data_IF_348169984503
#
_entry.id   IF_348169984503
#
_cell.length_a   1.000
_cell.length_b   1.000
_cell.length_c   1.000
_cell.angle_alpha   90.00
_cell.angle_beta   90.00
_cell.angle_gamma   90.00
#
_symmetry.space_group_name_H-M   'P 1'
#
loop_
_entity.id
_entity.type
_entity.pdbx_description
1 polymer ?
#
# COMPACT_ATOMS: atom_id res chain seq x y z
N UNK A 1 -6.44 21.17 -42.01
CA UNK A 1 -6.10 21.46 -40.75
C UNK A 1 -5.76 20.37 -39.68
N UNK A 2 -3.90 20.52 -39.08
CA UNK A 2 -3.38 19.42 -38.79
C UNK A 2 -2.92 20.18 -37.28
N UNK A 3 -3.58 19.05 -36.27
CA UNK A 3 -3.63 19.79 -34.87
C UNK A 3 -2.54 18.42 -34.56
N UNK A 4 -1.33 18.93 -34.35
CA UNK A 4 -0.01 18.34 -33.41
C UNK A 4 -0.06 19.02 -31.82
N UNK A 5 -0.33 18.07 -30.77
CA UNK A 5 -0.68 18.37 -29.82
C UNK A 5 0.68 17.66 -28.88
N UNK A 6 1.72 18.59 -27.84
CA UNK A 6 2.71 17.94 -27.34
C UNK A 6 2.44 17.74 -26.04
N UNK A 7 3.01 16.52 -25.31
CA UNK A 7 2.56 16.01 -24.33
C UNK A 7 2.80 16.58 -22.87
N UNK A 8 3.40 18.38 -23.21
CA UNK A 8 4.17 19.14 -22.49
C UNK A 8 3.37 20.03 -21.98
N UNK A 9 2.12 20.41 -22.73
CA UNK A 9 1.48 21.86 -22.60
C UNK A 9 1.86 23.39 -22.40
N UNK A 10 3.35 22.65 -22.62
CA UNK A 10 4.08 24.40 -22.36
C UNK A 10 3.85 25.06 -23.68
N UNK A 11 3.68 24.93 -24.86
CA UNK A 11 3.95 25.46 -26.24
C UNK A 11 2.54 24.80 -27.09
N UNK A 12 1.61 25.72 -27.33
CA UNK A 12 1.10 25.70 -28.77
C UNK A 12 1.35 26.32 -29.77
N UNK A 13 1.51 25.75 -31.16
CA UNK A 13 1.77 26.75 -31.94
C UNK A 13 0.58 25.99 -33.22
N UNK A 14 -0.18 27.47 -33.80
CA UNK A 14 -0.73 27.30 -34.92
C UNK A 14 -0.08 28.01 -36.10
N UNK A 15 -0.07 27.14 -37.03
CA UNK A 15 0.68 27.45 -38.57
C UNK A 15 -0.57 28.00 -39.03
N UNK A 16 -0.45 29.64 -39.71
CA UNK A 16 -1.53 29.57 -40.76
C UNK A 16 -1.20 29.32 -42.04
N UNK A 17 -2.11 28.98 -42.75
CA UNK A 17 -2.21 28.98 -44.68
C UNK A 17 -2.06 30.26 -44.64
N UNK A 18 -1.61 30.51 -45.99
CA UNK A 18 -1.28 32.16 -46.91
C UNK A 18 -2.46 32.41 -46.93
N UNK A 19 -2.95 33.45 -46.48
CA UNK A 19 -3.93 34.29 -46.94
C UNK A 19 -4.38 35.42 -45.98
N UNK A 20 -4.50 35.04 -44.84
CA UNK A 20 -5.19 36.09 -43.81
C UNK A 20 -4.55 36.79 -43.19
N UNK A 21 -3.23 37.93 -43.18
CA UNK A 21 -2.58 38.87 -43.03
C UNK A 21 -3.63 40.09 -43.18
N UNK A 22 -4.05 40.40 -41.97
CA UNK A 22 -3.64 42.19 -41.94
C UNK A 22 -4.58 42.23 -40.35
N UNK A 23 -5.61 41.92 -39.98
CA UNK A 23 -6.50 42.65 -39.25
C UNK A 23 -7.07 41.75 -37.70
N UNK A 24 -6.48 40.62 -37.46
CA UNK A 24 -7.25 40.03 -36.34
C UNK A 24 -5.77 39.45 -35.16
N UNK A 25 -4.81 39.66 -35.27
CA UNK A 25 -3.67 39.24 -34.79
C UNK A 25 -2.50 39.39 -33.47
N UNK A 26 -3.01 40.55 -32.89
CA UNK A 26 -2.15 40.51 -31.56
C UNK A 26 -2.96 40.96 -30.49
N UNK A 27 -4.16 41.09 -30.32
CA UNK A 27 -4.55 41.32 -28.80
C UNK A 27 -5.46 40.32 -28.93
N UNK A 28 -5.83 39.96 -29.20
CA UNK A 28 -7.11 38.30 -28.99
C UNK A 28 -6.38 37.25 -28.14
N UNK A 29 -4.75 36.95 -28.81
CA UNK A 29 -3.78 35.78 -27.90
C UNK A 29 -3.46 36.44 -26.71
N UNK A 30 -3.09 37.75 -26.39
CA UNK A 30 -2.50 38.75 -25.15
C UNK A 30 -3.98 38.34 -24.38
N UNK A 31 -5.20 38.48 -24.95
CA UNK A 31 -5.77 38.87 -23.09
C UNK A 31 -6.23 37.52 -22.96
N UNK A 32 -5.98 36.02 -23.84
CA UNK A 32 -6.21 35.00 -23.69
C UNK A 32 -5.05 34.27 -22.64
N UNK A 33 -3.85 34.91 -22.70
CA UNK A 33 -2.93 34.39 -22.03
C UNK A 33 -3.23 35.08 -20.49
N UNK A 34 -3.18 36.38 -20.90
CA UNK A 34 -3.39 37.39 -19.41
C UNK A 34 -4.47 36.42 -18.25
N UNK A 35 -5.54 36.24 -18.98
CA UNK A 35 -6.40 35.33 -18.14
C UNK A 35 -6.43 33.98 -17.55
N UNK A 36 -5.30 32.97 -18.72
CA UNK A 36 -5.33 32.25 -18.18
C UNK A 36 -3.63 32.16 -17.39
N UNK A 37 -3.32 33.12 -17.08
CA UNK A 37 -1.65 33.19 -15.94
C UNK A 37 -2.10 33.77 -15.07
N UNK A 38 -3.45 34.18 -14.85
CA UNK A 38 -4.32 34.63 -13.62
C UNK A 38 -4.48 33.50 -12.05
N UNK A 39 -3.83 33.60 -11.60
CA UNK A 39 -4.17 32.49 -10.29
C UNK A 39 -5.60 32.55 -9.91
N UNK A 40 -6.51 31.20 -9.92
CA UNK A 40 -7.58 31.10 -9.65
C UNK A 40 -7.79 30.32 -7.91
N UNK A 41 -8.48 30.79 -6.99
CA UNK A 41 -8.73 30.19 -6.01
C UNK A 41 -9.40 28.46 -6.15
N UNK A 42 -8.61 28.00 -5.66
CA UNK A 42 -9.47 26.18 -5.78
C UNK A 42 -10.90 26.41 -4.95
N UNK A 43 -10.90 27.34 -4.10
CA UNK A 43 -12.76 27.82 -3.53
C UNK A 43 -13.31 28.29 -4.14
N UNK A 44 -12.95 29.32 -4.80
CA UNK A 44 -13.79 30.07 -5.30
C UNK A 44 -15.00 29.41 -6.67
N UNK A 45 -14.51 27.94 -7.03
CA UNK A 45 -15.17 27.33 -7.79
C UNK A 45 -16.11 25.92 -6.99
N UNK A 46 -16.10 26.17 -5.90
CA UNK A 46 -16.94 24.77 -4.96
C UNK A 46 -18.57 25.19 -5.35
N UNK A 47 -18.90 24.27 -5.90
CA UNK A 47 -20.54 24.04 -6.05
C UNK A 47 -21.17 25.04 -6.94
N UNK A 48 -20.18 25.54 -8.37
CA UNK A 48 -20.13 25.77 -9.45
C UNK A 48 -21.15 24.71 -10.60
N UNK A 49 -22.62 25.12 -10.78
CA UNK A 49 -22.95 23.83 -11.92
C UNK A 49 -22.93 24.30 -13.11
N UNK A 50 -22.59 26.22 -13.55
CA UNK A 50 -22.24 26.77 -14.73
C UNK A 50 -21.30 26.15 -15.45
N UNK A 51 -19.74 25.35 -14.81
CA UNK A 51 -18.67 25.21 -15.20
C UNK A 51 -18.91 23.67 -16.56
N UNK A 52 -18.65 23.97 -17.57
CA UNK A 52 -18.78 22.71 -18.25
C UNK A 52 -17.61 21.60 -17.84
N UNK A 53 -18.18 20.35 -17.78
CA UNK A 53 -17.62 19.10 -16.99
C UNK A 53 -16.53 18.48 -17.92
N UNK A 54 -17.22 18.66 -19.14
CA UNK A 54 -16.17 17.83 -20.42
C UNK A 54 -15.26 18.88 -21.80
N UNK A 55 -14.28 18.87 -22.02
CA UNK A 55 -14.48 19.78 -23.60
C UNK A 55 -15.21 19.50 -24.56
N UNK A 56 -16.53 18.50 -24.80
CA UNK A 56 -17.03 18.35 -25.81
C UNK A 56 -18.40 19.55 -25.17
N UNK A 57 -18.94 19.54 -23.83
CA UNK A 57 -20.09 20.29 -23.59
C UNK A 57 -19.21 22.03 -23.35
N UNK A 58 -17.83 22.28 -22.77
CA UNK A 58 -17.40 23.15 -23.53
C UNK A 58 -17.72 23.90 -24.76
N UNK A 59 -16.78 23.00 -25.72
CA UNK A 59 -16.88 23.22 -26.90
C UNK A 59 -18.04 23.41 -28.01
N UNK A 60 -19.39 22.36 -27.09
CA UNK A 60 -21.13 23.27 -27.72
C UNK A 60 -21.50 24.68 -27.17
N UNK A 61 -21.05 24.71 -25.72
CA UNK A 61 -21.11 26.28 -25.25
C UNK A 61 -20.70 27.21 -26.32
N UNK A 62 -19.61 26.98 -26.75
CA UNK A 62 -18.96 28.04 -27.08
C UNK A 62 -19.28 28.26 -28.76
N UNK A 63 -19.75 26.81 -29.33
CA UNK A 63 -20.39 26.95 -30.49
C UNK A 63 -21.78 27.35 -30.35
N UNK A 64 -22.44 27.47 -29.68
CA UNK A 64 -24.21 28.10 -29.49
C UNK A 64 -24.21 29.44 -28.55
N UNK A 65 -22.76 30.13 -28.22
CA UNK A 65 -22.58 31.61 -27.70
C UNK A 65 -21.96 32.25 -28.81
N UNK A 66 -21.91 33.01 -28.78
CA UNK A 66 -20.95 34.33 -28.99
C UNK A 66 -20.24 34.94 -27.79
N UNK A 67 -18.78 33.99 -27.44
CA UNK A 67 -18.48 34.46 -26.58
C UNK A 67 -17.05 35.27 -26.73
N UNK A 68 -16.78 36.48 -26.51
CA UNK A 68 -15.67 37.05 -26.68
C UNK A 68 -14.70 36.14 -25.79
N UNK A 69 -13.27 36.73 -26.30
CA UNK A 69 -12.02 36.34 -25.90
C UNK A 69 -11.90 36.00 -24.31
N UNK A 70 -12.19 37.66 -23.86
CA UNK A 70 -11.74 37.14 -22.51
C UNK A 70 -13.06 36.23 -21.89
N UNK A 71 -14.26 36.12 -21.81
CA UNK A 71 -15.09 35.16 -21.57
C UNK A 71 -14.63 33.96 -21.75
N UNK A 72 -14.54 33.58 -22.90
CA UNK A 72 -13.42 32.32 -23.48
C UNK A 72 -12.88 31.89 -23.25
N UNK A 73 -11.52 32.68 -21.90
CA UNK A 73 -10.74 32.09 -21.65
C UNK A 73 -10.82 32.41 -20.34
N UNK A 74 -11.77 32.90 -19.63
CA UNK A 74 -12.47 32.77 -17.57
C UNK A 74 -13.04 31.33 -17.95
N UNK A 75 -14.00 30.97 -19.17
CA UNK A 75 -14.63 29.50 -18.85
C UNK A 75 -13.67 28.20 -19.53
N UNK A 76 -12.97 28.58 -19.71
CA UNK A 76 -11.54 27.40 -20.05
C UNK A 76 -10.61 27.03 -18.77
N UNK A 77 -10.68 28.56 -17.92
CA UNK A 77 -9.67 28.68 -17.10
C UNK A 77 -10.22 27.77 -16.01
N UNK A 78 -11.71 28.21 -15.73
CA UNK A 78 -12.37 27.71 -14.72
C UNK A 78 -12.75 26.22 -14.95
N UNK A 79 -12.85 25.31 -16.04
CA UNK A 79 -13.19 24.26 -16.42
C UNK A 79 -11.38 23.04 -16.72
N UNK A 80 -10.29 23.68 -16.81
CA UNK A 80 -9.30 23.27 -16.70
C UNK A 80 -8.91 23.09 -14.98
N UNK A 81 -9.41 24.03 -14.02
CA UNK A 81 -9.21 24.02 -12.68
C UNK A 81 -9.59 23.16 -12.29
N UNK A 82 -10.86 22.87 -12.52
CA UNK A 82 -11.93 22.32 -12.22
C UNK A 82 -11.77 21.03 -12.60
N UNK A 83 -11.43 20.27 -13.39
CA UNK A 83 -10.88 19.36 -14.00
C UNK A 83 -9.50 18.55 -13.21
N UNK A 84 -8.87 19.45 -13.11
CA UNK A 84 -7.32 19.16 -12.69
C UNK A 84 -7.65 19.12 -10.88
N UNK A 85 -8.68 19.44 -10.65
CA UNK A 85 -9.07 19.27 -8.78
C UNK A 85 -9.76 18.01 -8.73
N UNK A 86 -10.74 17.19 -9.61
CA UNK A 86 -11.40 16.26 -9.76
C UNK A 86 -10.17 15.15 -9.95
N UNK A 87 -9.45 15.66 -10.62
CA UNK A 87 -8.57 14.61 -11.10
C UNK A 87 -7.54 14.42 -10.00
N UNK A 88 -6.69 15.18 -9.05
CA UNK A 88 -6.44 15.59 -7.65
C UNK A 88 -7.12 14.47 -6.63
N UNK A 89 -8.54 14.66 -6.50
CA UNK A 89 -9.25 14.14 -5.75
C UNK A 89 -9.14 12.91 -5.60
N UNK A 90 -9.57 12.60 -7.52
CA UNK A 90 -9.63 10.73 -7.67
C UNK A 90 -8.71 9.75 -7.29
N UNK A 91 -6.99 10.84 -7.48
CA UNK A 91 -6.20 10.30 -7.75
C UNK A 91 -5.42 10.08 -6.19
N UNK A 92 -5.93 11.05 -5.15
CA UNK A 92 -6.29 10.64 -3.70
C UNK A 92 -7.14 9.81 -3.52
N UNK A 93 -8.08 9.58 -3.72
CA UNK A 93 -8.79 8.76 -3.36
C UNK A 93 -8.73 6.99 -3.49
N UNK A 94 -7.75 6.78 -5.00
CA UNK A 94 -7.43 5.77 -5.44
C UNK A 94 -6.28 5.38 -4.35
N UNK A 95 -5.22 6.56 -4.09
CA UNK A 95 -4.56 5.93 -2.87
C UNK A 95 -5.41 5.47 -1.50
N UNK A 96 -6.25 6.22 -0.93
CA UNK A 96 -6.98 5.63 0.10
C UNK A 96 -7.43 4.28 0.25
N UNK A 97 -7.85 3.98 -0.82
CA UNK A 97 -8.65 2.90 -1.25
C UNK A 97 -7.69 1.42 -1.12
N UNK A 98 -7.12 1.73 -2.03
CA UNK A 98 -5.59 1.09 -2.22
C UNK A 98 -4.81 0.78 -0.98
N UNK A 99 -4.40 1.49 0.45
CA UNK A 99 -3.76 1.69 1.12
C UNK A 99 -5.15 0.37 1.70
N UNK A 100 -6.45 0.89 2.26
CA UNK A 100 -7.36 0.47 3.27
C UNK A 100 -7.89 -1.13 2.66
N UNK A 101 -7.46 -1.38 1.11
CA UNK A 101 -7.82 -2.94 0.79
C UNK A 101 -6.33 -3.78 1.36
N UNK A 102 -5.70 -3.13 1.15
CA UNK A 102 -4.45 -4.07 1.77
C UNK A 102 -4.02 -4.01 2.66
N UNK A 103 -4.64 -3.37 3.61
CA UNK A 103 -4.28 -3.26 5.21
C UNK A 103 -5.69 -3.65 6.33
N UNK A 104 -6.90 -4.22 4.90
CA UNK A 104 -8.33 -4.99 5.39
C UNK A 104 -8.28 -6.26 5.46
N UNK A 105 -8.62 -7.03 6.84
CA UNK A 105 -8.88 -8.58 6.79
C UNK A 105 -10.14 -8.66 5.71
N UNK A 106 -10.27 -9.72 5.26
CA UNK A 106 -11.90 -9.93 4.65
C UNK A 106 -13.05 -10.45 6.13
N UNK A 107 -14.17 -9.89 6.05
CA UNK A 107 -14.98 -10.54 7.44
C UNK A 107 -15.15 -11.90 7.16
N UNK A 108 -15.10 -12.54 6.20
CA UNK A 108 -14.76 -14.34 5.74
C UNK A 108 -13.74 -14.31 6.57
N UNK A 109 -12.78 -14.18 6.61
CA UNK A 109 -11.57 -14.52 7.33
C UNK A 109 -11.61 -13.95 8.67
N UNK A 110 -12.30 -12.69 8.85
CA UNK A 110 -12.39 -12.64 10.53
C UNK A 110 -13.77 -14.01 11.35
N UNK A 111 -14.31 -14.69 10.62
CA UNK A 111 -14.80 -15.68 11.31
C UNK A 111 -13.94 -16.83 11.58
N UNK A 112 -12.79 -17.65 10.64
CA UNK A 112 -12.06 -17.94 11.10
C UNK A 112 -11.38 -18.13 12.44
N UNK A 113 -11.01 -16.19 12.42
CA UNK A 113 -10.34 -16.26 13.77
C UNK A 113 -10.74 -16.33 15.03
N UNK A 114 -11.85 -16.49 14.75
CA UNK A 114 -12.75 -17.23 16.07
C UNK A 114 -12.53 -18.56 16.19
N UNK A 115 -11.68 -19.45 15.68
CA UNK A 115 -11.88 -20.99 16.14
C UNK A 115 -10.41 -21.06 16.23
N UNK A 116 -10.04 -20.78 17.59
CA UNK A 116 -8.99 -21.08 18.45
C UNK A 116 -8.51 -22.58 18.71
N UNK A 117 -7.94 -23.18 17.92
CA UNK A 117 -6.78 -24.60 18.40
C UNK A 117 -5.38 -24.03 19.27
N UNK A 118 -5.37 -24.75 20.28
CA UNK A 118 -4.48 -24.63 20.67
C UNK A 118 -3.30 -25.99 20.23
N UNK A 119 -2.05 -25.67 20.52
CA UNK A 119 -1.13 -26.99 20.06
C UNK A 119 -1.64 -28.12 20.87
N UNK A 120 -1.44 -29.07 20.62
CA UNK A 120 -1.84 -30.72 21.76
C UNK A 120 -0.64 -30.60 22.70
N UNK A 121 -1.16 -30.65 23.87
CA UNK A 121 0.06 -30.62 25.13
C UNK A 121 1.17 -31.63 24.81
N UNK A 122 0.68 -32.64 24.24
CA UNK A 122 1.87 -33.65 23.51
C UNK A 122 2.82 -32.97 22.57
N UNK A 123 2.83 -32.29 21.86
CA UNK A 123 3.44 -31.47 20.64
C UNK A 123 4.45 -30.57 21.31
N UNK A 124 4.30 -29.85 22.69
CA UNK A 124 5.05 -28.47 23.20
C UNK A 124 6.82 -28.92 23.33
N UNK A 125 6.88 -29.97 24.23
CA UNK A 125 8.35 -30.31 23.83
C UNK A 125 9.23 -30.54 22.68
N UNK A 126 8.27 -31.16 21.89
CA UNK A 126 9.40 -30.85 20.45
C UNK A 126 9.10 -28.99 19.89
N UNK A 127 8.70 -28.51 20.17
CA UNK A 127 9.09 -26.96 19.86
C UNK A 127 10.61 -26.05 20.01
N UNK A 128 10.85 -27.08 21.09
CA UNK A 128 12.57 -26.81 21.54
C UNK A 128 13.18 -27.77 21.73
N UNK A 129 13.02 -28.90 20.83
CA UNK A 129 14.11 -29.89 21.00
C UNK A 129 14.98 -30.05 19.73
N UNK A 130 16.24 -29.53 19.80
CA UNK A 130 16.98 -29.49 19.04
C UNK A 130 17.42 -31.27 18.03
N UNK A 131 16.86 -32.05 18.54
CA UNK A 131 16.56 -33.05 17.61
C UNK A 131 15.93 -32.87 16.12
N UNK A 132 15.11 -32.05 16.33
CA UNK A 132 13.94 -31.50 15.36
C UNK A 132 14.92 -30.50 14.06
N UNK A 133 14.38 -30.63 13.02
CA UNK A 133 14.86 -29.26 12.16
C UNK A 133 13.75 -28.16 12.18
N UNK A 134 14.75 -27.15 12.56
CA UNK A 134 13.59 -25.81 13.22
C UNK A 134 13.51 -24.88 12.05
N UNK A 135 12.63 -24.55 11.31
CA UNK A 135 12.41 -23.59 10.48
C UNK A 135 11.58 -22.39 11.17
N UNK A 136 11.96 -20.95 11.07
CA UNK A 136 11.32 -20.47 11.18
C UNK A 136 10.62 -19.33 10.03
N UNK A 137 9.30 -18.86 9.61
CA UNK A 137 8.81 -18.47 8.54
C UNK A 137 8.27 -16.90 9.28
N UNK A 138 8.11 -15.54 8.96
CA UNK A 138 7.88 -14.52 9.15
C UNK A 138 6.61 -13.87 8.30
N UNK A 139 5.68 -13.57 8.55
CA UNK A 139 4.68 -13.53 7.66
C UNK A 139 3.61 -12.66 7.86
N UNK A 140 2.44 -11.79 7.07
CA UNK A 140 1.56 -11.51 7.64
C UNK A 140 0.33 -11.83 6.48
N UNK A 141 0.60 -12.67 5.60
CA UNK A 141 -0.15 -13.47 4.71
C UNK A 141 -0.48 -14.70 4.72
N UNK A 142 -1.67 -15.17 4.84
CA UNK A 142 -1.68 -16.53 4.80
C UNK A 142 -1.47 -17.67 3.93
N UNK A 143 -1.72 -16.89 2.46
CA UNK A 143 -1.53 -17.56 1.57
C UNK A 143 0.16 -18.06 1.09
N UNK A 144 0.77 -16.84 1.31
CA UNK A 144 1.93 -16.98 1.14
C UNK A 144 2.64 -17.94 2.37
N UNK A 145 2.58 -17.94 3.53
CA UNK A 145 3.31 -18.51 4.33
C UNK A 145 2.88 -20.38 4.05
N UNK A 146 1.21 -20.46 3.51
CA UNK A 146 1.02 -21.91 3.38
C UNK A 146 1.36 -22.05 2.31
N UNK A 147 1.79 -21.93 1.47
CA UNK A 147 3.03 -22.20 0.28
C UNK A 147 4.18 -22.64 0.46
N UNK A 148 4.87 -21.54 1.30
CA UNK A 148 5.80 -22.05 1.69
C UNK A 148 6.12 -23.37 2.62
N UNK A 149 5.20 -23.01 3.77
CA UNK A 149 5.31 -24.22 4.82
C UNK A 149 4.75 -25.72 3.87
N UNK A 150 3.70 -25.68 3.17
CA UNK A 150 3.97 -26.62 1.93
C UNK A 150 4.74 -26.97 0.94
N UNK A 151 5.59 -26.16 0.65
CA UNK A 151 6.70 -26.48 -0.30
C UNK A 151 7.28 -27.13 0.87
N UNK A 152 7.89 -26.53 1.77
CA UNK A 152 8.88 -27.00 2.96
C UNK A 152 9.20 -28.52 3.41
N UNK A 153 7.24 -28.91 3.32
CA UNK A 153 6.89 -30.37 4.39
C UNK A 153 6.88 -31.24 2.90
N UNK A 154 6.21 -30.97 1.49
CA UNK A 154 6.69 -31.66 0.83
C UNK A 154 7.58 -32.30 -0.08
N UNK A 155 8.67 -31.44 0.28
CA UNK A 155 10.37 -31.58 -0.60
C UNK A 155 11.25 -31.97 0.91
N UNK A 156 10.89 -32.34 1.88
CA UNK A 156 11.29 -32.71 2.82
C UNK A 156 11.39 -34.06 3.11
N UNK A 157 13.07 -34.61 2.49
CA UNK A 157 13.00 -36.37 3.28
C UNK A 157 12.75 -36.81 4.57
N UNK A 158 12.51 -35.84 5.64
CA UNK A 158 12.27 -36.40 6.89
C UNK A 158 11.44 -35.81 7.46
N UNK A 159 10.12 -35.23 7.06
CA UNK A 159 8.85 -34.40 7.24
C UNK A 159 8.57 -34.41 8.87
N UNK A 160 8.89 -35.47 9.19
CA UNK A 160 8.60 -35.91 10.83
C UNK A 160 9.49 -35.33 11.86
N UNK A 161 10.39 -34.87 10.77
CA UNK A 161 11.43 -34.25 12.38
C UNK A 161 11.50 -32.91 11.85
N UNK A 162 10.44 -32.27 10.89
CA UNK A 162 10.51 -30.64 10.76
C UNK A 162 9.27 -29.87 11.95
N UNK A 163 9.72 -28.86 12.37
CA UNK A 163 9.32 -28.14 13.06
C UNK A 163 8.94 -26.66 12.39
N UNK A 164 7.79 -26.36 12.10
CA UNK A 164 7.85 -24.96 11.56
C UNK A 164 7.25 -23.96 12.34
N UNK A 165 7.96 -22.96 12.78
CA UNK A 165 7.35 -21.40 13.98
C UNK A 165 6.93 -21.03 12.72
N UNK A 166 5.74 -20.77 12.35
CA UNK A 166 5.16 -19.35 11.85
C UNK A 166 4.85 -18.16 12.83
N UNK A 167 5.81 -16.93 12.02
CA UNK A 167 5.67 -16.11 13.23
C UNK A 167 4.69 -14.98 12.42
N UNK A 168 3.70 -13.68 13.31
CA UNK A 168 2.83 -13.23 12.70
C UNK A 168 2.46 -12.06 13.64
N UNK A 169 1.96 -11.11 12.93
CA UNK A 169 1.02 -10.01 13.59
C UNK A 169 0.03 -10.17 14.33
N UNK A 170 -0.65 -9.65 15.03
CA UNK A 170 -1.68 -9.92 16.25
C UNK A 170 -2.67 -9.47 15.03
N UNK A 171 -3.11 -9.08 13.84
CA UNK A 171 -3.92 -8.83 13.36
C UNK A 171 -4.44 -9.81 12.59
N UNK A 172 -3.01 -10.70 11.71
CA UNK A 172 -2.98 -12.26 11.81
C UNK A 172 -3.08 -12.91 12.00
N UNK A 173 -2.57 -13.26 13.09
CA UNK A 173 -2.71 -14.26 14.23
C UNK A 173 -3.90 -15.33 13.92
N UNK A 174 -5.17 -14.67 14.37
CA UNK A 174 -5.93 -15.58 14.52
C UNK A 174 -6.45 -16.25 12.78
N UNK A 175 -6.30 -15.67 11.86
CA UNK A 175 -6.79 -16.32 10.64
C UNK A 175 -5.65 -16.98 9.90
N UNK A 176 -4.20 -16.91 10.33
CA UNK A 176 -2.97 -17.57 10.08
C UNK A 176 -2.94 -18.92 10.89
N UNK A 177 -3.42 -19.12 12.50
CA UNK A 177 -3.78 -20.09 13.26
C UNK A 177 -5.01 -20.73 12.41
N UNK A 178 -6.32 -20.53 12.52
CA UNK A 178 -7.23 -21.01 11.73
C UNK A 178 -7.03 -21.75 10.30
N UNK A 179 -6.35 -21.06 9.53
CA UNK A 179 -5.71 -21.92 8.64
C UNK A 179 -4.72 -23.21 8.57
N UNK A 180 -3.74 -23.01 9.57
CA UNK A 180 -2.70 -24.11 9.99
C UNK A 180 -3.72 -25.34 10.51
N UNK A 181 -4.96 -24.92 11.40
CA UNK A 181 -5.78 -25.73 12.05
C UNK A 181 -7.04 -26.62 10.64
N UNK A 182 -7.03 -25.87 10.11
CA UNK A 182 -8.04 -26.31 8.74
C UNK A 182 -7.05 -27.37 7.73
N UNK A 183 -5.83 -26.86 7.45
CA UNK A 183 -4.73 -27.52 6.41
C UNK A 183 -3.23 -27.96 7.54
N UNK A 184 -3.81 -29.25 8.08
CA UNK A 184 -2.99 -29.53 8.92
C UNK A 184 -1.37 -30.17 8.03
N UNK A 185 -0.19 -30.03 8.11
CA UNK A 185 0.63 -30.54 7.45
C UNK A 185 1.75 -31.52 7.93
N UNK A 186 0.51 -32.55 8.40
CA UNK A 186 1.04 -33.74 8.73
C UNK A 186 1.76 -34.66 8.49
N UNK A 187 3.20 -34.83 8.13
CA UNK A 187 3.54 -35.52 9.91
C UNK A 187 4.66 -34.55 10.62
N UNK A 188 4.72 -33.23 10.09
CA UNK A 188 5.25 -32.02 10.72
C UNK A 188 4.41 -31.40 11.14
N UNK A 189 5.16 -30.43 12.52
CA UNK A 189 4.68 -29.73 13.47
C UNK A 189 5.01 -28.49 13.04
N UNK A 190 3.95 -27.67 13.38
CA UNK A 190 3.20 -26.68 12.54
C UNK A 190 3.17 -25.46 13.78
N UNK A 191 3.94 -24.53 14.38
CA UNK A 191 3.48 -23.54 15.57
C UNK A 191 3.37 -21.99 14.58
N UNK A 192 1.68 -21.93 15.46
CA UNK A 192 1.70 -20.26 15.17
C UNK A 192 2.56 -19.69 16.12
N UNK A 193 2.39 -18.77 15.95
CA UNK A 193 3.05 -17.43 16.90
C UNK A 193 2.69 -16.24 16.98
N UNK A 194 1.87 -15.89 17.68
CA UNK A 194 2.20 -13.63 17.16
C UNK A 194 2.84 -12.92 18.11
N UNK A 195 3.65 -12.18 17.07
CA UNK A 195 4.80 -10.68 17.95
C UNK A 195 4.88 -10.84 19.25
N UNK A 196 3.09 -10.52 19.60
CA UNK A 196 3.07 -10.26 20.86
C UNK A 196 2.82 -11.23 22.01
N UNK A 197 2.82 -12.87 21.48
CA UNK A 197 3.22 -13.80 22.62
C UNK A 197 4.65 -14.02 22.60
N UNK A 198 5.63 -13.24 22.43
CA UNK A 198 7.15 -13.66 23.13
C UNK A 198 7.32 -12.82 23.76
N UNK A 199 8.13 -13.06 25.16
CA UNK A 199 7.81 -12.29 26.18
C UNK A 199 9.09 -11.29 26.11
N UNK A 200 9.86 -11.61 24.98
CA UNK A 200 10.93 -10.48 24.78
C UNK A 200 10.29 -9.42 24.00
N UNK A 201 9.11 -9.39 23.39
CA UNK A 201 8.05 -8.09 23.16
C UNK A 201 7.68 -7.72 24.18
N UNK A 202 6.49 -7.95 25.04
CA UNK A 202 6.38 -7.87 26.04
C UNK A 202 7.29 -7.14 27.23
N UNK A 203 8.77 -7.44 27.33
CA UNK A 203 9.53 -6.57 27.86
C UNK A 203 10.19 -5.52 27.61
N UNK A 204 9.29 -4.95 26.40
CA UNK A 204 9.55 -3.62 26.16
C UNK A 204 11.06 -3.34 25.85
N UNK A 205 12.25 -4.09 25.65
CA UNK A 205 13.76 -3.94 25.66
C UNK A 205 13.85 -4.04 23.53
N UNK A 206 12.98 -3.20 22.63
CA UNK A 206 13.52 -3.63 21.53
C UNK A 206 13.76 -1.66 20.84
N UNK A 207 15.09 -1.94 20.53
CA UNK A 207 15.25 -0.36 20.14
C UNK A 207 14.83 -0.06 18.90
N UNK A 208 14.56 -1.09 18.13
CA UNK A 208 14.06 -0.92 16.55
C UNK A 208 12.69 -0.93 17.19
N UNK A 209 11.28 -1.19 17.68
CA UNK A 209 10.46 -1.17 17.91
C UNK A 209 10.36 0.42 18.67
N UNK A 210 10.95 0.78 19.62
CA UNK A 210 11.20 1.96 20.42
C UNK A 210 10.90 3.27 19.44
N UNK A 211 11.88 2.91 18.17
CA UNK A 211 12.23 3.65 16.74
C UNK A 211 11.26 4.03 16.15
N UNK A 212 10.64 2.45 15.80
CA UNK A 212 9.08 2.55 15.36
C UNK A 212 7.85 2.77 16.04
N UNK A 213 7.97 2.84 17.52
CA UNK A 213 6.72 3.60 18.01
C UNK A 213 6.88 4.84 18.06
N UNK A 214 7.96 5.60 18.88
CA UNK A 214 8.29 7.30 18.42
C UNK A 214 8.17 7.33 17.20
N UNK A 215 8.62 6.71 16.30
CA UNK A 215 7.70 7.88 14.54
C UNK A 215 6.75 7.30 14.12
N UNK A 216 5.88 6.38 14.98
CA UNK A 216 4.07 6.04 14.53
C UNK A 216 3.66 7.30 15.58
N UNK A 217 3.96 7.62 17.12
CA UNK A 217 3.92 8.67 17.62
C UNK A 217 4.00 9.97 17.09
N UNK A 218 5.27 10.30 16.58
CA UNK A 218 5.78 11.16 15.72
C UNK A 218 4.48 11.28 14.06
N UNK A 219 4.02 10.28 13.63
CA UNK A 219 3.49 10.14 12.61
C UNK A 219 2.28 10.77 12.90
N UNK A 220 1.30 10.07 14.31
CA UNK A 220 -0.11 10.14 14.64
C UNK A 220 0.29 11.33 15.01
N UNK A 221 0.98 12.25 15.33
CA UNK A 221 0.66 13.74 15.41
C UNK A 221 -0.08 14.87 13.79
N UNK A 222 0.25 13.93 13.40
CA UNK A 222 -0.36 14.48 12.12
C UNK A 222 -1.58 14.10 12.32
N UNK A 223 -2.39 14.73 12.57
CA UNK A 223 -3.86 14.13 13.49
C UNK A 223 -4.62 13.58 11.60
N UNK A 224 -5.14 12.49 12.23
CA UNK A 224 -6.73 11.93 11.97
C UNK A 224 -6.17 11.25 10.88
N UNK A 225 -5.40 10.56 10.94
CA UNK A 225 -5.19 9.51 9.98
C UNK A 225 -4.89 9.37 8.46
N UNK A 226 -5.29 8.17 8.16
CA UNK A 226 -5.39 8.10 6.55
C UNK A 226 -6.44 9.25 6.04
N UNK A 227 -7.16 9.42 6.54
CA UNK A 227 -8.33 9.86 6.20
C UNK A 227 -8.21 12.10 6.01
N UNK A 228 -7.39 12.08 7.40
CA UNK A 228 -6.73 13.77 7.82
C UNK A 228 -5.64 13.72 6.52
N UNK A 229 -4.97 13.11 5.98
CA UNK A 229 -3.92 12.94 5.05
C UNK A 229 -4.54 13.62 3.61
N UNK A 230 -5.67 12.97 3.45
CA UNK A 230 -6.55 13.15 2.38
C UNK A 230 -7.48 14.14 2.57
N UNK A 231 -7.67 15.11 3.60
CA UNK A 231 -8.23 16.44 3.80
C UNK A 231 -7.67 17.48 3.31
N UNK A 232 -6.14 17.56 3.89
CA UNK A 232 -5.68 18.70 3.28
C UNK A 232 -4.62 18.54 1.28
N UNK A 233 -6.23 19.62 1.13
CA UNK A 233 -5.90 19.85 -0.29
C UNK A 233 -4.95 20.71 -0.86
N UNK A 234 -4.07 21.38 0.28
CA UNK A 234 -2.85 21.88 -0.40
C UNK A 234 -1.87 21.02 -0.65
N UNK A 235 -1.44 20.00 -0.39
CA UNK A 235 -0.22 19.07 -0.38
C UNK A 235 -0.14 18.16 -2.17
N UNK A 236 0.60 17.88 -2.73
CA UNK A 236 0.53 17.33 -4.25
C UNK A 236 0.48 15.88 -3.74
N UNK A 237 -0.40 15.01 -5.06
CA UNK A 237 -0.63 13.92 -4.55
C UNK A 237 0.60 12.85 -3.92
N UNK A 238 1.34 13.19 -4.78
CA UNK A 238 2.71 12.45 -4.24
C UNK A 238 3.21 12.28 -3.04
N UNK A 239 3.00 13.67 -2.61
CA UNK A 239 3.44 13.66 -1.05
C UNK A 239 2.40 13.22 -0.16
N UNK A 240 1.17 12.77 -0.70
CA UNK A 240 -0.26 12.08 0.06
C UNK A 240 0.20 10.74 -0.54
N UNK A 241 0.78 10.46 -1.69
CA UNK A 241 0.74 8.88 -1.87
C UNK A 241 1.72 8.40 -0.46
N UNK A 242 3.37 8.94 -0.80
CA UNK A 242 4.22 9.09 0.11
C UNK A 242 4.34 8.83 1.69
N UNK A 243 3.11 9.39 1.97
CA UNK A 243 2.68 9.63 3.49
C UNK A 243 2.00 8.44 3.93
N UNK A 244 0.56 8.08 3.05
CA UNK A 244 0.00 7.11 2.39
C UNK A 244 1.13 5.53 2.58
N UNK A 245 1.98 5.48 1.71
CA UNK A 245 3.27 4.71 1.38
C UNK A 245 4.20 4.48 3.19
N UNK A 246 4.29 5.21 3.77
CA UNK A 246 4.81 5.31 4.86
C UNK A 246 4.03 4.60 5.78
N UNK A 247 2.70 4.99 5.86
CA UNK A 247 1.48 4.18 6.63
C UNK A 247 1.47 2.94 6.45
N UNK A 248 1.66 2.21 5.84
CA UNK A 248 1.69 0.63 5.18
C UNK A 248 2.27 -0.15 5.71
N UNK A 249 1.72 -1.27 6.43
CA UNK A 249 2.52 -1.97 7.01
C UNK A 249 3.33 -2.59 6.85
N UNK A 250 3.50 -2.80 5.32
CA UNK A 250 4.85 -3.26 4.64
C UNK A 250 6.05 -2.61 5.20
N UNK A 251 5.96 -0.88 5.27
CA UNK A 251 7.20 0.10 5.49
C UNK A 251 7.08 -0.34 7.31
N UNK A 252 6.20 -0.12 7.69
CA UNK A 252 6.26 -0.36 9.52
C UNK A 252 6.15 -1.83 10.15
N UNK A 253 6.30 -2.57 9.82
CA UNK A 253 6.14 -4.23 10.02
C UNK A 253 7.33 -4.29 10.68
N UNK A 254 7.36 -4.73 11.93
CA UNK A 254 8.37 -5.00 12.60
C UNK A 254 8.32 -6.47 12.35
N UNK A 255 8.06 -7.10 11.75
CA UNK A 255 8.45 -8.76 11.15
C UNK A 255 9.57 -8.56 10.15
N UNK A 256 9.75 -7.42 9.27
CA UNK A 256 10.66 -6.71 8.74
C UNK A 256 12.04 -7.31 9.38
N UNK A 257 11.89 -7.03 10.83
CA UNK A 257 13.23 -6.40 11.30
C UNK A 257 13.08 -7.90 12.27
N UNK A 258 12.59 -9.23 12.33
CA UNK A 258 12.61 -10.12 13.55
C UNK A 258 13.58 -10.88 13.16
N UNK A 259 14.31 -10.70 12.33
CA UNK A 259 15.59 -11.87 11.27
C UNK A 259 16.49 -11.39 12.41
N UNK A 260 16.79 -10.43 12.30
CA UNK A 260 17.53 -9.84 13.96
C UNK A 260 17.48 -10.40 15.10
N UNK A 261 16.36 -10.49 15.50
CA UNK A 261 16.02 -11.10 16.78
C UNK A 261 15.63 -12.42 16.93
N UNK A 262 16.18 -13.17 15.97
CA UNK A 262 15.89 -14.82 16.19
C UNK A 262 16.43 -15.37 17.55
N UNK A 263 18.02 -15.31 17.91
CA UNK A 263 18.28 -15.94 19.39
C UNK A 263 17.51 -15.17 20.35
N UNK A 264 16.83 -13.99 20.34
CA UNK A 264 15.90 -13.92 21.50
C UNK A 264 14.44 -14.09 21.71
N UNK A 265 13.82 -14.62 20.37
CA UNK A 265 13.00 -15.45 20.11
C UNK A 265 13.03 -16.93 20.35
N UNK A 266 14.25 -17.45 20.34
CA UNK A 266 14.23 -18.69 20.19
C UNK A 266 15.58 -19.65 20.91
N UNK A 267 15.50 -18.65 22.55
CA UNK A 267 16.62 -18.40 23.16
C UNK A 267 17.31 -20.06 23.78
N UNK A 268 16.58 -21.38 23.60
CA UNK A 268 16.42 -22.33 23.86
C UNK A 268 16.29 -23.29 22.30
N UNK A 269 16.60 -22.81 21.60
CA UNK A 269 17.17 -23.73 19.94
C UNK A 269 18.72 -22.74 19.86
N UNK A 270 19.53 -24.36 19.34
CA UNK A 270 21.14 -24.12 18.93
C UNK A 270 21.16 -23.50 17.45
N UNK A 271 20.17 -24.53 16.48
CA UNK A 271 20.24 -23.96 15.08
C UNK A 271 18.58 -23.64 14.74
N UNK A 272 18.49 -22.77 13.89
CA UNK A 272 17.15 -22.34 13.56
C UNK A 272 17.27 -22.02 11.90
N UNK A 273 16.80 -22.26 10.65
CA UNK A 273 16.94 -21.92 9.20
C UNK A 273 15.62 -21.03 9.47
N UNK A 274 15.41 -19.21 8.78
CA UNK A 274 15.05 -18.87 8.73
C UNK A 274 14.57 -18.93 7.22
N UNK A 275 13.22 -18.52 6.80
CA UNK A 275 12.78 -18.74 5.56
C UNK A 275 11.96 -17.08 4.85
N UNK A 276 11.81 -16.79 4.07
CA UNK A 276 11.24 -15.37 3.72
C UNK A 276 9.57 -15.91 3.38
N UNK A 277 8.82 -15.33 2.90
CA UNK A 277 7.50 -15.69 2.35
C UNK A 277 6.94 -15.63 1.05
N UNK A 278 8.41 -15.25 0.37
CA UNK A 278 7.99 -14.77 -1.16
C UNK A 278 9.47 -16.08 -1.86
N UNK A 279 9.19 -17.11 -1.17
CA UNK A 279 9.99 -18.55 -1.68
C UNK A 279 9.37 -19.44 -2.20
N UNK A 280 10.07 -20.55 -3.14
CA UNK A 280 8.97 -21.99 -2.71
C UNK A 280 10.07 -22.92 -2.88
N UNK A 281 10.26 -23.78 -1.93
CA UNK A 281 10.77 -24.79 -1.40
C UNK A 281 11.05 -25.82 -1.99
N UNK A 282 12.24 -26.31 -3.17
CA UNK A 282 12.10 -27.05 -3.84
C UNK A 282 12.87 -28.63 -4.55
N UNK A 283 14.14 -28.30 -2.75
CA UNK A 283 14.78 -29.64 -2.22
C UNK A 283 15.27 -29.51 -0.89
N UNK A 284 15.21 -30.70 -0.23
CA UNK A 284 15.25 -30.74 0.87
C UNK A 284 16.75 -29.92 1.96
N UNK A 285 15.93 -28.92 2.72
CA UNK A 285 16.91 -28.13 3.32
C UNK A 285 17.41 -28.59 4.90
N UNK A 286 17.11 -29.84 5.12
CA UNK A 286 17.34 -30.57 6.19
C UNK A 286 19.30 -30.25 6.62
N UNK A 287 19.87 -30.37 5.03
CA UNK A 287 21.34 -30.60 5.40
C UNK A 287 21.74 -29.36 6.18
N UNK A 288 20.83 -27.84 5.55
CA UNK A 288 21.45 -26.61 6.15
C UNK A 288 21.71 -26.52 7.73
N UNK A 289 20.89 -27.35 8.76
CA UNK A 289 21.00 -27.64 9.57
C UNK A 289 21.99 -28.28 10.31
N UNK A 290 22.82 -29.27 9.12
CA UNK A 290 23.82 -30.15 10.29
C UNK A 290 23.20 -31.20 10.35
N UNK A 291 24.33 -32.08 10.86
CA UNK A 291 23.97 -33.63 11.46
C UNK A 291 23.97 -33.39 13.05
#
# INVERSE_FOLDING_TARGET
MQLHISPSLRHVTVLPGNGVREFIKVKVPEVIYQVLEQPLGSDELKGRSDIPETLEEFMDEVKNNILDAKDFAFKLREMVTLLEQRTRNAKIQEYLYRHVASSSIPKQLLCLALRRQLPLPELVPALVDDSYFHFVLASDNVLAASVVANSLVQNSLRPKKVVLHVITDGKTYSPMQAWFSLHPLSPAIIEVKALQHFDWFAKGKVPVLEAMEKDQRVRSRFRGGSSAIVENNSEKPHIIAAKLQTLSPKYNSVMNHIRIHLPELFPSLNKVVFLDDDIVVQADLSSSLGH
#
